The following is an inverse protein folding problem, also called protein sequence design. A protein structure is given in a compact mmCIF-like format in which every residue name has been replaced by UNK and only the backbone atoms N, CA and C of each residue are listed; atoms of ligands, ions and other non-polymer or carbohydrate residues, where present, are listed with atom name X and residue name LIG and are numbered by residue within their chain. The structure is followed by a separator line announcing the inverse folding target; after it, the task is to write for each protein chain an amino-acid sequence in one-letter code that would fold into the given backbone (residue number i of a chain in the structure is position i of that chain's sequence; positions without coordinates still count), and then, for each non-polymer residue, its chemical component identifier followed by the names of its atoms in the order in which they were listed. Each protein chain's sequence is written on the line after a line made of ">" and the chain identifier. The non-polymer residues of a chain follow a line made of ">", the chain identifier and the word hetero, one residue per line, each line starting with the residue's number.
data_IF_398626219331
#
_entry.id   IF_398626219331
#
_cell.length_a   1.000
_cell.length_b   1.000
_cell.length_c   1.000
_cell.angle_alpha   90.00
_cell.angle_beta   90.00
_cell.angle_gamma   90.00
#
_symmetry.space_group_name_H-M   'P 1'
#
loop_
_entity.id
_entity.type
_entity.pdbx_description
1 polymer ?
#
# COMPACT_ATOMS: atom_id res chain seq x y z
N UNK A 1 -1.91 -3.55 57.56
CA UNK A 1 -1.93 -2.33 56.66
C UNK A 1 -2.47 -3.32 55.24
N UNK A 2 -3.47 -3.75 54.70
CA UNK A 2 -4.51 -4.09 53.50
C UNK A 2 -4.72 -2.70 52.83
N UNK A 3 -4.30 -2.19 51.96
CA UNK A 3 -4.95 -0.90 51.10
C UNK A 3 -4.27 -1.11 49.54
N UNK A 4 -5.38 -2.00 49.17
CA UNK A 4 -5.78 -1.78 47.11
C UNK A 4 -4.78 -2.10 46.54
N UNK A 5 -5.36 -3.60 46.20
CA UNK A 5 -5.25 -3.99 44.96
C UNK A 5 -6.69 -3.77 44.01
N UNK A 6 -6.86 -2.92 43.40
CA UNK A 6 -8.00 -2.38 41.87
C UNK A 6 -7.14 -1.24 41.35
N UNK A 7 -6.83 -1.53 40.34
CA UNK A 7 -7.80 -1.25 38.81
C UNK A 7 -6.34 -1.53 37.44
N UNK A 8 -7.22 -3.08 36.75
CA UNK A 8 -6.90 -3.16 35.33
C UNK A 8 -7.76 -4.00 34.16
N UNK A 9 -9.06 -4.26 34.72
CA UNK A 9 -9.61 -5.37 34.57
C UNK A 9 -10.90 -4.75 33.27
N UNK A 10 -10.31 -4.07 32.56
CA UNK A 10 -11.02 -3.66 31.53
C UNK A 10 -10.43 -3.39 30.16
N UNK A 11 -10.44 -4.33 29.66
CA UNK A 11 -10.39 -4.61 28.26
C UNK A 11 -9.73 -6.12 27.30
N UNK A 12 -10.75 -7.17 28.31
CA UNK A 12 -10.37 -8.45 27.06
C UNK A 12 -11.33 -7.96 26.10
N UNK A 13 -10.84 -8.37 25.26
CA UNK A 13 -12.42 -8.03 24.10
C UNK A 13 -13.64 -9.19 24.26
N UNK A 14 -14.66 -9.10 24.25
CA UNK A 14 -15.88 -9.88 24.09
C UNK A 14 -15.77 -10.77 23.41
N UNK A 15 -16.29 -11.89 23.74
CA UNK A 15 -16.04 -13.46 23.32
C UNK A 15 -17.11 -13.10 21.88
N UNK A 16 -16.54 -13.10 21.19
CA UNK A 16 -17.06 -13.35 19.66
C UNK A 16 -18.38 -14.65 19.74
N UNK A 17 -19.93 -13.98 19.58
CA UNK A 17 -20.59 -14.98 19.09
C UNK A 17 -19.82 -16.17 18.57
N UNK A 18 -20.61 -17.49 18.73
CA UNK A 18 -20.05 -18.57 17.90
C UNK A 18 -20.95 -18.45 16.58
N UNK A 19 -20.66 -18.98 15.24
CA UNK A 19 -20.46 -19.12 14.19
C UNK A 19 -22.12 -19.32 13.85
N UNK A 20 -22.40 -20.69 14.34
CA UNK A 20 -23.87 -20.75 14.31
C UNK A 20 -25.33 -19.54 15.03
N UNK A 21 -24.60 -18.85 15.89
CA UNK A 21 -25.46 -18.01 16.43
C UNK A 21 -25.75 -16.66 15.56
N UNK A 22 -24.13 -16.01 14.81
CA UNK A 22 -24.18 -15.34 13.85
C UNK A 22 -25.10 -15.46 12.36
N UNK A 23 -24.75 -16.93 11.87
CA UNK A 23 -26.02 -17.63 10.85
C UNK A 23 -27.94 -16.96 11.40
N UNK A 24 -27.88 -17.75 12.41
CA UNK A 24 -28.95 -17.77 12.90
C UNK A 24 -29.91 -16.31 13.00
N UNK A 25 -29.04 -15.35 13.82
CA UNK A 25 -29.18 -13.98 13.47
C UNK A 25 -29.46 -13.18 12.22
N UNK A 26 -28.50 -13.71 11.46
CA UNK A 26 -28.96 -13.19 10.05
C UNK A 26 -29.53 -13.56 9.23
N UNK A 27 -29.96 -14.82 9.40
CA UNK A 27 -31.40 -15.36 8.70
C UNK A 27 -32.49 -14.73 9.45
N UNK A 28 -32.49 -14.77 10.33
CA UNK A 28 -33.73 -14.80 11.01
C UNK A 28 -33.83 -12.74 10.68
N UNK A 29 -33.07 -12.28 10.24
CA UNK A 29 -33.05 -11.02 9.71
C UNK A 29 -33.35 -10.28 8.54
N UNK A 30 -32.66 -11.79 7.61
CA UNK A 30 -33.12 -11.71 6.32
C UNK A 30 -34.42 -12.16 6.13
N UNK A 31 -35.29 -13.03 6.74
CA UNK A 31 -36.88 -13.44 7.00
C UNK A 31 -37.71 -12.52 7.22
N UNK A 32 -37.12 -11.54 8.31
CA UNK A 32 -38.42 -10.23 8.72
C UNK A 32 -38.56 -9.43 7.51
N UNK A 33 -36.71 -8.92 6.81
CA UNK A 33 -36.88 -7.82 6.19
C UNK A 33 -37.35 -8.46 4.35
N UNK A 34 -37.64 -9.51 4.45
CA UNK A 34 -37.85 -10.11 2.72
C UNK A 34 -39.48 -10.26 3.75
N UNK A 35 -39.72 -10.81 4.79
CA UNK A 35 -41.50 -10.53 4.78
C UNK A 35 -41.87 -9.18 4.86
N UNK A 36 -41.45 -8.29 5.22
CA UNK A 36 -41.71 -6.44 5.71
C UNK A 36 -41.91 -6.40 3.73
N UNK A 37 -40.68 -6.63 3.06
CA UNK A 37 -41.05 -6.03 1.28
C UNK A 37 -42.28 -7.07 0.61
N UNK A 38 -42.58 -8.24 0.93
CA UNK A 38 -43.19 -8.93 0.11
C UNK A 38 -44.81 -8.13 0.69
N UNK A 39 -44.98 -8.10 2.12
CA UNK A 39 -46.26 -7.84 2.58
C UNK A 39 -46.99 -5.96 2.49
N UNK A 40 -45.45 -4.82 1.24
CA UNK A 40 -45.50 -3.88 1.45
C UNK A 40 -46.07 -3.10 2.77
N UNK A 41 -45.74 -3.57 3.74
CA UNK A 41 -45.33 -3.19 5.26
C UNK A 41 -44.44 -2.09 5.38
N UNK A 42 -44.60 -0.84 5.15
CA UNK A 42 -43.85 -0.18 6.01
C UNK A 42 -43.43 -0.65 7.53
N UNK A 43 -43.03 -1.47 7.98
CA UNK A 43 -43.05 -1.64 9.31
C UNK A 43 -41.41 -1.46 9.48
N UNK A 44 -40.88 -1.05 10.38
CA UNK A 44 -39.82 -0.61 10.75
C UNK A 44 -38.80 -2.00 10.89
N UNK A 45 -38.27 -2.40 9.47
CA UNK A 45 -37.38 -3.19 9.49
C UNK A 45 -36.10 -2.22 10.22
N UNK A 46 -35.57 -2.93 11.58
CA UNK A 46 -34.18 -1.97 11.74
C UNK A 46 -33.42 -2.45 11.37
N UNK A 47 -32.64 -1.37 10.38
CA UNK A 47 -32.02 -1.56 9.61
C UNK A 47 -30.33 -1.52 10.34
N UNK A 48 -30.51 -0.98 11.30
CA UNK A 48 -29.13 -1.14 12.21
C UNK A 48 -28.93 -2.36 12.64
N UNK A 49 -29.49 -2.81 13.25
CA UNK A 49 -29.74 -4.79 13.76
C UNK A 49 -29.18 -5.47 12.66
N UNK A 50 -29.99 -5.07 11.24
CA UNK A 50 -29.69 -6.08 9.95
C UNK A 50 -28.16 -5.68 9.77
N UNK A 51 -28.00 -4.40 9.23
CA UNK A 51 -26.34 -4.64 9.18
C UNK A 51 -25.31 -4.70 10.03
N UNK A 52 -25.72 -4.59 11.24
CA UNK A 52 -25.01 -5.46 12.57
C UNK A 52 -25.08 -7.15 11.97
N UNK A 53 -25.93 -7.49 11.88
CA UNK A 53 -25.72 -9.09 11.56
C UNK A 53 -25.24 -9.65 10.53
N UNK A 54 -25.12 -8.50 9.41
CA UNK A 54 -24.07 -9.00 8.07
C UNK A 54 -23.30 -8.46 8.40
N UNK A 55 -22.85 -7.71 9.09
CA UNK A 55 -21.34 -7.36 9.02
C UNK A 55 -20.65 -8.39 10.02
N UNK A 56 -21.27 -8.87 10.99
CA UNK A 56 -20.87 -10.13 11.65
C UNK A 56 -20.83 -11.26 10.56
N UNK A 57 -21.98 -12.04 9.81
CA UNK A 57 -21.59 -12.64 9.02
C UNK A 57 -20.29 -12.60 7.84
N UNK A 58 -20.13 -11.37 7.59
CA UNK A 58 -18.76 -11.06 6.59
C UNK A 58 -17.31 -11.17 7.36
N UNK A 59 -17.53 -11.01 8.56
CA UNK A 59 -16.41 -10.90 9.31
C UNK A 59 -15.95 -12.47 9.89
N UNK A 60 -17.14 -12.98 9.62
CA UNK A 60 -16.72 -14.49 10.02
C UNK A 60 -16.08 -15.27 8.95
N UNK A 61 -17.19 -14.94 7.92
CA UNK A 61 -16.28 -15.82 6.44
C UNK A 61 -14.88 -14.99 6.38
N UNK A 62 -14.60 -13.49 6.43
CA UNK A 62 -13.08 -13.36 6.59
C UNK A 62 -11.78 -13.92 7.65
N UNK A 63 -12.69 -14.14 8.86
CA UNK A 63 -11.82 -14.59 9.68
C UNK A 63 -11.94 -16.43 9.28
N UNK A 64 -12.30 -16.92 8.83
CA UNK A 64 -12.48 -18.38 8.28
C UNK A 64 -11.34 -18.83 7.28
N UNK A 65 -11.58 -17.31 6.11
CA UNK A 65 -10.85 -17.24 5.08
C UNK A 65 -9.37 -17.18 5.47
N UNK A 66 -9.19 -16.33 6.72
CA UNK A 66 -7.58 -15.90 6.81
C UNK A 66 -7.20 -17.51 7.54
N UNK A 67 -7.79 -18.16 8.32
CA UNK A 67 -7.45 -19.14 8.93
C UNK A 67 -6.86 -20.21 7.95
N UNK A 68 -7.37 -20.52 7.02
CA UNK A 68 -7.61 -21.34 5.80
C UNK A 68 -6.05 -21.26 5.07
N UNK A 69 -5.94 -19.96 4.83
CA UNK A 69 -4.76 -19.36 3.90
C UNK A 69 -3.76 -19.40 5.09
N UNK A 70 -3.52 -19.44 6.18
CA UNK A 70 -2.59 -19.41 7.33
C UNK A 70 -2.17 -21.19 7.69
N UNK A 71 -3.35 -21.68 7.30
CA UNK A 71 -2.96 -23.34 7.70
C UNK A 71 -2.59 -24.41 6.11
N UNK A 72 -2.42 -23.50 4.84
CA UNK A 72 -1.87 -23.86 3.49
C UNK A 72 -0.34 -24.08 3.56
N UNK A 73 0.18 -25.26 3.76
CA UNK A 73 1.65 -26.23 3.50
C UNK A 73 2.35 -25.23 1.93
N UNK A 74 3.28 -25.11 2.08
CA UNK A 74 4.23 -24.51 1.44
C UNK A 74 4.21 -25.36 -0.22
N UNK A 75 3.63 -26.47 -0.32
CA UNK A 75 3.43 -27.98 -1.00
C UNK A 75 2.41 -27.58 -1.91
N UNK A 76 1.32 -27.29 -1.79
CA UNK A 76 0.41 -26.98 -2.79
C UNK A 76 0.53 -25.88 -3.09
N UNK A 77 1.72 -25.26 -3.44
CA UNK A 77 1.85 -24.03 -4.45
C UNK A 77 2.23 -24.39 -5.91
N UNK A 78 1.50 -24.76 -6.71
CA UNK A 78 1.81 -24.95 -8.46
C UNK A 78 2.49 -24.11 -8.99
N UNK A 79 3.84 -25.04 -9.16
CA UNK A 79 4.91 -23.73 -9.67
C UNK A 79 4.58 -22.96 -10.80
N UNK A 80 3.84 -22.61 -11.10
CA UNK A 80 3.30 -21.75 -12.46
C UNK A 80 3.17 -20.10 -12.15
N UNK A 81 3.06 -19.59 -10.80
CA UNK A 81 2.98 -18.48 -10.63
C UNK A 81 4.24 -17.64 -10.89
N UNK A 82 4.54 -16.91 -11.90
CA UNK A 82 5.78 -15.38 -11.48
C UNK A 82 5.34 -14.91 -9.66
N UNK A 83 7.12 -14.94 -9.53
CA UNK A 83 6.95 -14.02 -8.38
C UNK A 83 6.40 -12.65 -8.34
N UNK A 84 5.26 -12.51 -8.11
CA UNK A 84 5.22 -11.03 -7.45
C UNK A 84 4.91 -11.11 -5.88
N UNK A 85 5.86 -9.52 -5.83
CA UNK A 85 6.24 -9.07 -4.37
C UNK A 85 5.10 -8.85 -3.80
N UNK A 86 4.21 -9.39 -2.96
CA UNK A 86 3.52 -9.07 -1.65
C UNK A 86 2.80 -7.82 -1.50
N UNK A 87 1.71 -6.58 -2.51
CA UNK A 87 1.24 -5.74 -2.28
C UNK A 87 -0.25 -6.17 -1.02
N UNK A 88 0.11 -6.79 0.20
CA UNK A 88 -0.21 -6.78 1.01
C UNK A 88 -0.63 -5.98 2.38
N UNK A 89 -0.16 -4.13 1.75
CA UNK A 89 -0.70 -3.09 3.35
C UNK A 89 -1.33 -1.92 2.39
N UNK A 90 -2.12 -2.06 1.50
CA UNK A 90 -2.96 -0.92 0.89
C UNK A 90 -4.40 -1.25 0.93
N UNK A 91 -5.02 -1.86 1.13
CA UNK A 91 -6.65 -2.21 0.78
C UNK A 91 -7.42 -1.39 1.92
N UNK A 92 -6.84 -0.49 2.86
CA UNK A 92 -8.34 -0.19 3.51
C UNK A 92 -8.56 1.52 2.87
N UNK A 93 -8.30 2.07 2.05
CA UNK A 93 -8.28 3.37 1.59
C UNK A 93 -9.33 3.48 0.58
N UNK A 94 -9.34 2.54 -0.18
CA UNK A 94 -10.71 2.45 -1.46
C UNK A 94 -11.89 3.45 -1.23
N UNK A 95 -11.58 4.67 -1.52
CA UNK A 95 -12.26 5.87 -1.59
C UNK A 95 -14.02 5.03 -2.74
N UNK A 96 -14.98 4.59 -2.50
CA UNK A 96 -16.12 4.34 -3.36
C UNK A 96 -16.78 5.38 -4.05
N UNK A 97 -15.78 6.53 -4.52
CA UNK A 97 -15.99 7.12 -5.71
C UNK A 97 -16.22 7.01 -7.09
N UNK A 98 -17.04 5.62 -7.18
CA UNK A 98 -17.71 5.63 -8.11
C UNK A 98 -18.80 4.33 -8.24
N UNK A 99 -19.81 5.29 -8.29
CA UNK A 99 -21.30 4.66 -8.12
C UNK A 99 -22.16 5.28 -9.13
N UNK A 100 -21.60 5.77 -10.28
CA UNK A 100 -22.53 6.39 -11.36
C UNK A 100 -21.56 7.13 -12.58
N UNK A 101 -21.50 5.69 -13.32
CA UNK A 101 -21.79 5.61 -14.93
C UNK A 101 -21.16 4.48 -15.39
N UNK A 102 -22.62 4.64 -16.23
CA UNK A 102 -22.17 3.45 -16.62
C UNK A 102 -21.16 2.55 -17.75
N UNK A 103 -21.79 1.00 -18.16
CA UNK A 103 -20.48 0.62 -18.53
C UNK A 103 -20.76 1.25 -20.68
N UNK A 104 -20.14 2.51 -20.39
CA UNK A 104 -19.55 2.58 -21.90
C UNK A 104 -18.28 2.83 -22.07
N UNK A 105 -17.71 1.49 -22.45
CA UNK A 105 -16.48 1.25 -22.85
C UNK A 105 -15.97 2.52 -23.83
N UNK A 106 -15.86 3.90 -23.57
CA UNK A 106 -15.01 5.35 -24.16
C UNK A 106 -14.65 4.87 -25.35
N UNK A 107 -14.51 4.43 -26.34
CA UNK A 107 -13.79 3.88 -27.40
C UNK A 107 -12.75 5.72 -27.99
N UNK A 108 -11.36 5.31 -27.54
CA UNK A 108 -10.11 6.48 -27.82
C UNK A 108 -9.88 6.31 -29.45
N UNK A 109 -10.06 5.45 -29.70
CA UNK A 109 -9.59 4.73 -31.34
C UNK A 109 -10.20 3.95 -31.88
N UNK A 110 -11.67 4.80 -32.52
CA UNK A 110 -12.82 4.34 -33.47
C UNK A 110 -12.23 3.85 -34.34
N UNK A 111 -11.09 4.08 -35.04
CA UNK A 111 -10.74 3.93 -36.63
C UNK A 111 -9.79 2.65 -36.51
N UNK A 112 -9.70 1.89 -35.27
CA UNK A 112 -8.70 0.89 -35.36
C UNK A 112 -9.43 -0.35 -34.54
N UNK A 113 -9.60 -1.21 -35.19
CA UNK A 113 -10.06 -2.83 -34.77
C UNK A 113 -9.25 -3.45 -33.38
N UNK A 114 -9.64 -3.69 -32.73
CA UNK A 114 -8.60 -4.38 -31.96
C UNK A 114 -8.28 -3.92 -30.37
N UNK A 115 -8.27 -2.47 -29.92
CA UNK A 115 -8.19 -1.58 -29.14
C UNK A 115 -9.11 -0.85 -28.66
N UNK A 116 -9.72 -0.64 -27.71
CA UNK A 116 -10.59 0.63 -27.49
C UNK A 116 -10.20 1.97 -26.24
N UNK A 117 -9.33 1.52 -25.75
CA UNK A 117 -8.97 2.30 -24.92
C UNK A 117 -7.15 2.83 -24.70
N UNK A 118 -6.65 3.80 -24.37
CA UNK A 118 -5.20 4.02 -24.14
C UNK A 118 -4.70 2.71 -22.90
N UNK A 119 -5.46 2.79 -22.13
CA UNK A 119 -5.14 1.59 -21.27
C UNK A 119 -4.63 0.18 -22.00
N UNK A 120 -5.63 0.07 -23.23
CA UNK A 120 -4.76 -1.43 -23.83
C UNK A 120 -4.43 -0.75 -24.60
N UNK A 121 -3.72 0.14 -25.40
CA UNK A 121 -2.73 0.36 -26.33
C UNK A 121 -1.49 0.14 -25.03
N UNK A 122 -1.30 0.50 -24.09
CA UNK A 122 -0.25 0.12 -22.70
C UNK A 122 0.15 -1.41 -22.89
N UNK A 123 -0.91 -1.80 -22.98
CA UNK A 123 -0.33 -3.50 -22.99
C UNK A 123 -0.26 -4.13 -24.43
N UNK A 124 -0.42 -3.37 -25.31
CA UNK A 124 0.62 -3.90 -26.60
C UNK A 124 1.20 -3.06 -27.16
N UNK A 125 1.76 -2.62 -26.46
CA UNK A 125 3.66 -1.97 -26.44
C UNK A 125 4.07 -3.41 -26.73
N UNK A 126 5.45 -3.30 -27.12
CA UNK A 126 6.92 -4.26 -27.20
C UNK A 126 7.34 -4.92 -25.62
N UNK A 127 7.80 -5.92 -25.65
CA UNK A 127 8.16 -6.22 -24.85
C UNK A 127 9.75 -5.41 -24.06
N UNK A 128 10.27 -4.81 -25.50
CA UNK A 128 11.58 -3.87 -25.24
C UNK A 128 10.78 -2.33 -24.10
N UNK A 129 9.69 -2.03 -24.53
CA UNK A 129 9.47 -1.24 -24.79
C UNK A 129 8.85 -1.23 -22.83
N UNK A 130 7.93 -2.28 -22.46
CA UNK A 130 7.74 -2.70 -21.43
C UNK A 130 8.32 -2.66 -20.60
N UNK A 131 9.89 -3.08 -20.74
CA UNK A 131 10.88 -3.08 -19.36
C UNK A 131 11.46 -2.25 -19.29
N UNK A 132 11.43 -1.22 -20.01
CA UNK A 132 11.99 -0.17 -20.17
C UNK A 132 11.11 1.21 -18.67
N UNK A 133 9.30 0.85 -19.18
CA UNK A 133 8.77 1.20 -18.24
C UNK A 133 8.81 0.66 -17.26
N UNK A 134 8.78 -0.84 -17.08
CA UNK A 134 9.26 -1.26 -15.44
C UNK A 134 10.40 -0.87 -15.36
N UNK A 135 11.37 -0.43 -15.77
CA UNK A 135 12.96 0.25 -14.57
C UNK A 135 12.69 1.32 -14.12
N UNK A 136 11.53 1.93 -15.03
CA UNK A 136 11.29 3.11 -14.59
C UNK A 136 10.30 3.34 -13.37
N UNK A 137 9.26 2.78 -13.21
CA UNK A 137 8.48 2.14 -12.42
C UNK A 137 9.08 1.71 -11.00
N UNK A 138 10.05 1.02 -11.27
CA UNK A 138 11.04 0.81 -10.11
C UNK A 138 11.95 2.16 -9.28
N UNK A 139 12.46 2.58 -10.44
CA UNK A 139 12.96 4.17 -9.41
C UNK A 139 11.61 4.96 -9.28
N UNK A 140 10.67 4.74 -9.35
CA UNK A 140 9.20 5.94 -9.04
C UNK A 140 9.51 4.89 -7.34
N UNK A 141 8.95 3.77 -7.23
CA UNK A 141 8.78 2.86 -6.16
C UNK A 141 9.85 2.71 -5.33
N UNK A 142 10.95 2.92 -5.51
CA UNK A 142 12.19 3.51 -4.28
C UNK A 142 11.89 4.93 -3.96
N UNK A 143 10.95 5.86 -4.56
CA UNK A 143 11.09 7.03 -3.94
C UNK A 143 9.69 6.98 -3.08
N UNK A 144 8.73 6.26 -3.85
CA UNK A 144 7.41 6.30 -2.85
C UNK A 144 7.81 5.52 -1.18
N UNK A 145 8.60 4.25 -1.41
CA UNK A 145 8.83 3.95 -0.04
C UNK A 145 9.96 5.09 0.45
N UNK A 146 10.41 5.88 0.23
CA UNK A 146 11.43 6.82 0.72
C UNK A 146 10.00 7.66 1.16
N UNK A 147 8.90 8.20 0.59
CA UNK A 147 7.79 9.06 0.93
C UNK A 147 7.12 8.57 2.29
N UNK A 148 6.32 6.90 1.82
CA UNK A 148 6.00 6.19 2.77
C UNK A 148 6.44 6.14 4.16
N UNK A 149 7.93 5.99 4.30
CA UNK A 149 8.59 5.94 5.84
C UNK A 149 8.77 7.22 6.46
N UNK A 150 8.28 8.47 5.64
CA UNK A 150 8.22 9.81 5.89
C UNK A 150 7.19 9.92 6.94
N UNK A 151 5.74 9.64 5.76
CA UNK A 151 4.73 9.77 6.23
C UNK A 151 4.04 8.64 7.13
N UNK A 152 4.36 7.33 7.23
CA UNK A 152 3.90 6.45 8.32
C UNK A 152 3.86 6.98 9.72
N UNK A 153 5.40 8.26 10.00
CA UNK A 153 4.57 8.62 11.45
C UNK A 153 4.24 9.29 11.79
N UNK A 154 3.07 9.58 10.89
CA UNK A 154 2.38 10.77 11.38
C UNK A 154 0.70 10.01 10.76
N UNK A 155 0.09 10.58 12.14
CA UNK A 155 -1.31 10.52 12.27
C UNK A 155 -2.01 11.46 11.32
N UNK A 156 -2.96 11.23 10.11
CA UNK A 156 -3.76 12.06 9.62
C UNK A 156 -4.83 12.81 9.55
N UNK A 157 -5.40 12.36 10.47
CA UNK A 157 -6.49 13.08 11.48
C UNK A 157 -6.36 14.45 11.68
N UNK A 158 -7.07 15.53 11.01
CA UNK A 158 -6.58 16.73 11.30
C UNK A 158 -5.20 17.50 10.35
N UNK A 159 -4.69 16.69 10.09
CA UNK A 159 -3.11 16.92 9.40
C UNK A 159 -3.64 17.09 7.77
N UNK A 160 -3.91 18.26 7.36
CA UNK A 160 -4.76 18.35 5.76
C UNK A 160 -3.13 18.25 4.56
N UNK A 161 -1.39 18.66 5.74
CA UNK A 161 -0.47 18.54 4.63
C UNK A 161 -0.59 17.09 4.35
N UNK A 162 0.09 16.21 5.41
CA UNK A 162 -0.28 14.43 5.11
C UNK A 162 -1.49 13.83 4.95
N UNK A 163 -2.44 14.20 4.91
CA UNK A 163 -3.39 13.96 3.74
C UNK A 163 -3.22 14.06 2.57
N UNK A 164 -3.26 15.44 1.83
CA UNK A 164 -2.66 15.75 0.34
C UNK A 164 -1.87 14.86 0.06
N UNK A 165 -0.54 14.91 0.51
CA UNK A 165 0.60 14.25 0.54
C UNK A 165 0.22 12.62 -0.14
N UNK A 166 -0.54 12.20 1.35
CA UNK A 166 -1.18 10.72 0.90
C UNK A 166 -1.72 10.53 -0.66
N UNK A 167 -2.77 11.68 -1.02
CA UNK A 167 -4.08 11.77 -1.82
C UNK A 167 -3.15 12.13 -3.07
N UNK A 168 -2.55 12.80 -3.15
CA UNK A 168 -0.88 12.70 -4.22
C UNK A 168 -0.42 11.72 -4.77
N UNK A 169 0.27 10.92 -3.63
CA UNK A 169 0.90 9.74 -4.04
C UNK A 169 -0.30 8.87 -4.78
N UNK A 170 -1.36 8.50 -3.75
CA UNK A 170 -2.24 7.54 -4.61
C UNK A 170 -2.36 7.63 -6.41
N UNK A 171 -2.74 8.93 -6.52
CA UNK A 171 -2.76 9.25 -7.83
C UNK A 171 -1.55 8.69 -8.70
N UNK A 172 -0.53 9.50 -8.34
CA UNK A 172 0.88 9.22 -9.28
C UNK A 172 0.99 7.96 -9.24
N UNK A 173 0.36 6.52 -8.48
CA UNK A 173 0.80 5.54 -8.22
C UNK A 173 -0.52 4.81 -9.34
N UNK A 174 -1.45 5.40 -9.09
CA UNK A 174 -2.67 4.94 -10.35
C UNK A 174 -1.70 5.59 -12.09
N UNK A 175 -1.50 6.66 -11.89
CA UNK A 175 -0.68 7.44 -13.05
C UNK A 175 0.22 6.51 -13.94
N UNK A 176 1.30 5.99 -12.80
CA UNK A 176 2.00 4.67 -13.44
C UNK A 176 1.81 3.70 -13.07
N UNK A 177 0.63 3.09 -12.69
CA UNK A 177 0.11 1.71 -13.14
C UNK A 177 -0.62 2.15 -14.90
N UNK A 178 -1.02 3.27 -14.99
CA UNK A 178 -1.96 3.02 -16.21
C UNK A 178 -0.84 2.74 -17.22
N UNK A 179 0.82 3.48 -17.61
CA UNK A 179 1.58 3.38 -18.17
C UNK A 179 2.06 1.63 -18.39
N UNK A 180 1.27 1.21 -17.69
CA UNK A 180 1.89 -0.31 -17.16
C UNK A 180 0.83 -1.53 -17.81
N UNK A 181 -0.18 -0.43 -18.53
CA UNK A 181 -1.79 -1.01 -18.93
C UNK A 181 -2.34 -1.80 -17.71
N UNK A 182 -2.13 -1.60 -16.80
CA UNK A 182 -2.88 -1.82 -15.28
C UNK A 182 -3.70 -0.14 -14.36
N UNK A 183 -4.08 -1.06 -13.40
CA UNK A 183 -4.99 0.14 -12.76
C UNK A 183 -6.37 0.79 -13.29
N UNK A 184 -6.83 1.59 -12.64
CA UNK A 184 -7.95 1.89 -12.81
C UNK A 184 -8.29 3.03 -13.96
N UNK A 185 -7.13 3.63 -13.80
CA UNK A 185 -7.43 4.93 -15.40
C UNK A 185 -7.33 3.75 -16.86
N UNK A 186 -8.38 4.23 -17.37
CA UNK A 186 -8.60 3.36 -18.69
C UNK A 186 -8.65 4.33 -20.36
N UNK A 187 -8.78 5.52 -20.27
CA UNK A 187 -8.32 6.67 -21.16
C UNK A 187 -7.13 7.34 -20.85
N UNK A 188 -6.68 7.97 -21.68
CA UNK A 188 -5.81 9.69 -21.93
C UNK A 188 -6.82 10.41 -20.87
N UNK A 189 -8.40 10.56 -21.54
CA UNK A 189 -9.01 11.50 -20.35
C UNK A 189 -9.03 10.93 -18.40
N UNK A 190 -8.93 10.24 -18.75
CA UNK A 190 -8.40 9.74 -16.78
C UNK A 190 -7.50 10.18 -16.62
N UNK A 191 -6.24 10.25 -17.76
CA UNK A 191 -4.31 10.62 -16.95
C UNK A 191 -4.46 11.90 -16.80
N UNK A 192 -5.34 13.01 -18.10
CA UNK A 192 -5.85 14.19 -18.23
C UNK A 192 -6.09 14.65 -16.26
N UNK A 193 -7.70 13.74 -16.36
CA UNK A 193 -8.67 14.30 -15.01
C UNK A 193 -7.38 14.17 -13.94
N UNK A 194 -6.72 12.91 -13.19
CA UNK A 194 -5.91 13.02 -12.07
C UNK A 194 -5.19 13.20 -12.66
N UNK A 195 -4.32 14.20 -13.64
CA UNK A 195 -3.25 15.34 -13.48
C UNK A 195 -3.72 16.56 -12.92
N UNK A 196 -4.98 16.82 -12.86
CA UNK A 196 -5.81 18.25 -12.87
C UNK A 196 -5.82 17.87 -11.19
N UNK A 197 -6.46 16.80 -10.93
CA UNK A 197 -6.73 16.50 -9.08
C UNK A 197 -5.39 16.62 -8.56
N UNK A 198 -4.14 16.13 -9.01
CA UNK A 198 -2.82 16.11 -8.29
C UNK A 198 -2.56 17.59 -8.30
N UNK A 199 -3.03 18.34 -9.38
CA UNK A 199 -2.67 20.36 -9.24
C UNK A 199 -3.53 20.82 -8.59
N UNK A 200 -4.82 20.36 -8.36
CA UNK A 200 -5.45 21.16 -7.04
C UNK A 200 -5.38 20.88 -5.96
N UNK A 201 -4.55 19.62 -5.53
CA UNK A 201 -4.05 19.06 -4.46
C UNK A 201 -2.53 19.73 -4.15
N UNK A 202 -1.59 19.95 -4.96
CA UNK A 202 -0.60 20.76 -4.93
C UNK A 202 -0.79 22.22 -4.51
N UNK A 203 -1.76 22.77 -4.92
CA UNK A 203 -2.11 24.24 -4.78
C UNK A 203 -2.48 24.11 -3.51
N UNK A 204 -3.46 23.70 -2.46
CA UNK A 204 -3.89 23.35 -1.34
C UNK A 204 -2.41 23.31 -0.35
N UNK A 205 -2.05 22.36 -1.05
CA UNK A 205 -0.04 22.10 -0.10
C UNK A 205 0.15 23.40 -0.13
N UNK A 206 0.50 23.54 -1.05
CA UNK A 206 1.29 25.45 -1.76
C UNK A 206 0.74 25.83 -0.30
N UNK A 207 -0.14 26.08 -0.03
CA UNK A 207 -1.35 27.69 0.90
C UNK A 207 -0.79 27.00 2.04
N UNK A 208 -1.04 26.28 2.39
CA UNK A 208 -1.28 25.79 4.07
C UNK A 208 0.08 25.91 4.48
N UNK A 209 1.59 25.31 3.22
CA UNK A 209 2.58 25.20 3.84
C UNK A 209 3.09 26.63 3.80
N UNK A 210 2.46 27.19 3.00
CA UNK A 210 3.06 28.97 2.53
C UNK A 210 2.98 29.71 4.17
N UNK A 211 1.75 29.36 4.41
CA UNK A 211 1.15 29.79 5.80
C UNK A 211 2.32 29.86 6.86
N UNK A 212 2.54 28.32 7.23
CA UNK A 212 3.85 27.65 8.00
C UNK A 212 4.89 28.36 7.82
N UNK A 213 5.34 28.80 6.40
CA UNK A 213 6.40 29.74 6.19
C UNK A 213 6.81 30.93 6.31
N UNK A 214 5.69 31.62 6.43
CA UNK A 214 5.01 33.04 6.60
C UNK A 214 5.13 33.35 8.48
N UNK A 215 5.06 32.05 9.26
CA UNK A 215 5.05 31.94 10.69
C UNK A 215 6.78 32.06 10.86
N UNK A 216 7.80 31.31 10.40
CA UNK A 216 8.77 31.47 10.79
C UNK A 216 9.95 32.60 10.04
N UNK A 217 11.03 32.86 11.46
CA UNK A 217 11.77 33.69 11.04
C UNK A 217 12.66 33.14 10.04
N UNK A 218 13.12 34.31 9.23
CA UNK A 218 13.94 34.14 7.90
C UNK A 218 15.16 33.28 8.45
N UNK A 219 15.41 32.08 7.80
CA UNK A 219 15.86 30.53 8.24
C UNK A 219 16.57 29.94 7.07
N UNK A 220 17.00 29.26 7.12
CA UNK A 220 17.47 28.21 5.61
C UNK A 220 16.39 27.77 5.90
N UNK A 221 15.48 26.46 6.67
CA UNK A 221 14.93 25.99 6.88
C UNK A 221 13.18 26.89 5.83
N UNK A 222 13.25 28.09 6.11
CA UNK A 222 11.97 28.56 5.00
C UNK A 222 12.22 28.43 3.97
N UNK A 223 13.65 29.03 3.71
CA UNK A 223 14.49 29.42 2.13
C UNK A 223 14.09 27.67 1.10
N UNK A 224 14.40 26.59 2.35
CA UNK A 224 13.80 25.33 1.26
C UNK A 224 13.23 25.29 0.98
N UNK A 225 12.03 25.29 2.38
CA UNK A 225 10.61 24.89 2.17
C UNK A 225 9.83 25.82 1.09
N UNK A 226 10.18 26.86 0.95
CA UNK A 226 9.57 27.73 -0.55
C UNK A 226 10.30 27.55 -2.19
N UNK A 227 11.33 26.72 -1.81
CA UNK A 227 12.14 26.11 -2.98
C UNK A 227 11.37 24.62 -3.35
N UNK A 228 11.19 24.16 -2.47
CA UNK A 228 9.65 23.03 -2.69
C UNK A 228 8.78 23.65 -3.00
N UNK A 229 8.28 23.99 -2.58
CA UNK A 229 6.59 25.10 -3.33
C UNK A 229 6.81 24.69 -4.49
N UNK A 230 7.70 25.82 -4.86
CA UNK A 230 8.53 26.43 -6.33
C UNK A 230 8.49 24.85 -7.21
N UNK A 231 9.14 24.34 -6.77
CA UNK A 231 9.48 22.64 -7.27
C UNK A 231 7.85 21.68 -7.55
N UNK A 232 7.17 21.95 -6.49
CA UNK A 232 5.68 20.76 -6.56
C UNK A 232 4.86 21.19 -7.73
N UNK A 233 4.99 22.71 -7.54
CA UNK A 233 4.43 23.70 -8.92
C UNK A 233 4.85 23.31 -10.60
N UNK A 234 6.53 23.31 -10.48
CA UNK A 234 7.00 22.74 -11.60
C UNK A 234 6.69 21.83 -12.26
N UNK A 235 6.51 20.38 -11.33
CA UNK A 235 6.20 19.26 -11.82
C UNK A 235 4.40 18.95 -11.96
N UNK A 236 3.84 19.44 -10.68
CA UNK A 236 2.28 19.34 -11.30
C UNK A 236 2.20 19.96 -12.63
N UNK A 237 3.10 21.28 -13.22
CA UNK A 237 3.03 21.34 -14.56
C UNK A 237 3.28 20.49 -15.47
N UNK A 238 4.62 20.16 -14.99
CA UNK A 238 5.06 18.64 -15.86
C UNK A 238 4.24 17.40 -16.21
N UNK A 239 3.72 17.23 -14.94
CA UNK A 239 2.41 16.23 -14.85
C UNK A 239 1.64 16.36 -16.26
N UNK A 240 0.99 17.87 -16.08
CA UNK A 240 -0.71 18.02 -16.55
C UNK A 240 0.14 17.73 -18.59
N UNK A 241 1.36 18.23 -18.45
CA UNK A 241 2.35 18.46 -20.30
C UNK A 241 1.90 16.94 -20.13
N UNK A 242 2.42 15.73 -19.75
CA UNK A 242 2.97 14.59 -19.76
C UNK A 242 1.75 13.65 -19.99
N UNK A 243 0.67 14.13 -18.80
CA UNK A 243 -0.57 13.37 -19.11
C UNK A 243 -1.51 13.75 -20.43
N UNK A 244 -1.32 14.74 -21.62
CA UNK A 244 -2.13 14.63 -22.58
C UNK A 244 -1.33 14.45 -23.59
N UNK A 245 -0.41 13.17 -23.58
CA UNK A 245 -0.07 12.99 -24.39
C UNK A 245 -0.44 11.48 -24.91
N UNK A 246 -0.88 10.85 -26.13
CA UNK A 246 -1.36 9.83 -26.43
C UNK A 246 -0.35 8.69 -27.09
N UNK A 247 -0.72 7.67 -26.43
CA UNK A 247 0.17 6.83 -27.41
C UNK A 247 -0.41 6.68 -28.68
N UNK A 248 0.72 6.55 -30.01
CA UNK A 248 0.05 6.51 -31.05
C UNK A 248 0.25 4.82 -31.11
N UNK A 249 -1.00 4.80 -32.44
CA UNK A 249 -1.55 3.32 -32.63
C UNK A 249 -1.80 3.66 -34.13
N UNK A 250 -0.87 2.29 -34.64
CA UNK A 250 -0.75 2.02 -36.00
C UNK A 250 -1.09 0.50 -36.09
N UNK A 251 -2.63 0.41 -37.20
CA UNK A 251 -2.52 -0.81 -37.71
C UNK A 251 -1.54 -1.36 -39.34
N UNK A 252 -0.48 -1.96 -38.96
CA UNK A 252 0.08 -2.16 -39.90
C UNK A 252 0.30 -3.83 -40.60
N UNK A 253 -0.57 -4.26 -41.53
CA UNK A 253 -1.40 -5.38 -42.11
C UNK A 253 -1.46 -6.82 -41.10
N UNK A 254 -2.63 -6.08 -39.80
CA UNK A 254 -3.26 -6.47 -38.73
C UNK A 254 -2.35 -6.94 -37.68
N UNK A 255 -1.28 -6.31 -37.55
CA UNK A 255 -0.29 -5.76 -36.34
C UNK A 255 -0.61 -4.46 -35.80
N UNK A 256 -0.59 -4.12 -34.75
CA UNK A 256 -1.11 -3.05 -33.33
C UNK A 256 0.29 -3.12 -33.10
N UNK A 257 0.83 -1.80 -34.02
CA UNK A 257 1.71 -1.09 -33.20
C UNK A 257 1.60 0.50 -32.67
N UNK A 258 2.26 -0.12 -31.61
CA UNK A 258 2.39 1.41 -30.44
C UNK A 258 3.02 1.80 -30.07
N UNK A 259 3.34 3.56 -30.43
CA UNK A 259 4.39 3.96 -30.17
C UNK A 259 3.65 5.18 -28.73
N UNK A 260 4.58 4.45 -27.50
CA UNK A 260 4.10 5.42 -26.57
C UNK A 260 5.22 5.34 -25.47
N UNK A 261 6.36 4.61 -25.65
CA UNK A 261 7.30 4.42 -24.28
C UNK A 261 7.77 6.29 -23.93
N UNK A 262 8.31 7.34 -24.62
CA UNK A 262 8.72 8.72 -24.14
C UNK A 262 7.93 9.08 -23.05
N UNK A 263 6.65 9.21 -23.99
CA UNK A 263 5.06 9.57 -23.05
C UNK A 263 5.20 8.96 -21.64
N UNK A 264 5.10 8.00 -21.86
CA UNK A 264 5.13 7.05 -20.61
C UNK A 264 6.58 7.02 -19.52
N UNK A 265 7.43 7.07 -19.98
CA UNK A 265 8.77 7.55 -19.14
C UNK A 265 8.58 8.81 -18.99
N UNK A 266 8.28 9.44 -19.42
CA UNK A 266 8.14 11.00 -19.35
C UNK A 266 7.56 11.13 -18.30
N UNK A 267 6.37 10.49 -17.79
CA UNK A 267 4.70 10.64 -17.10
C UNK A 267 5.62 10.04 -16.14
N UNK A 268 6.10 9.18 -15.74
CA UNK A 268 6.72 8.17 -14.53
C UNK A 268 7.74 8.99 -13.94
N UNK A 269 8.80 10.20 -15.06
CA UNK A 269 9.88 10.44 -13.97
C UNK A 269 9.20 11.94 -13.56
N UNK A 270 8.23 12.40 -14.25
CA UNK A 270 7.73 13.65 -13.82
C UNK A 270 6.85 12.94 -12.39
N UNK A 271 5.98 11.81 -12.05
CA UNK A 271 5.42 11.58 -11.09
C UNK A 271 6.46 11.40 -10.30
N UNK A 272 7.85 10.89 -10.31
CA UNK A 272 9.02 10.49 -9.27
C UNK A 272 9.43 12.00 -8.69
N UNK A 273 9.68 12.82 -9.45
CA UNK A 273 10.19 13.91 -9.10
C UNK A 273 8.78 15.31 -8.34
N UNK A 274 7.90 14.51 -8.70
CA UNK A 274 6.88 15.12 -7.38
C UNK A 274 6.79 14.76 -6.27
N UNK A 275 6.71 13.47 -6.32
CA UNK A 275 6.68 12.45 -4.83
C UNK A 275 8.03 12.77 -4.38
N UNK A 276 9.19 12.97 -4.57
CA UNK A 276 10.44 13.50 -3.84
C UNK A 276 9.80 15.33 -3.44
N UNK A 277 9.60 16.21 -4.35
CA UNK A 277 9.44 17.17 -3.58
C UNK A 277 8.06 17.20 -2.64
N UNK A 278 7.30 16.05 -2.96
CA UNK A 278 6.23 16.37 -2.11
C UNK A 278 6.55 15.59 -0.82
N UNK A 279 7.64 15.02 -0.42
CA UNK A 279 8.11 14.13 0.57
C UNK A 279 8.94 15.10 1.56
N UNK A 280 9.54 15.95 0.52
CA UNK A 280 10.45 17.25 1.25
C UNK A 280 9.87 18.36 2.11
N UNK A 281 8.79 18.63 1.29
CA UNK A 281 7.80 19.20 1.72
C UNK A 281 7.14 19.22 3.16
N UNK A 282 6.72 17.49 3.05
CA UNK A 282 6.29 17.42 4.59
C UNK A 282 7.25 17.22 5.48
N UNK A 283 8.51 16.94 5.40
CA UNK A 283 9.91 16.88 6.12
C UNK A 283 9.78 18.66 6.92
N UNK A 284 9.93 19.31 5.86
CA UNK A 284 10.14 20.65 6.22
C UNK A 284 8.92 21.63 6.89
N UNK A 285 8.04 20.78 6.39
CA UNK A 285 6.76 21.29 7.16
C UNK A 285 6.69 21.05 8.67
N UNK A 286 6.87 20.11 8.58
CA UNK A 286 6.61 19.71 10.49
C UNK A 286 8.21 20.21 11.30
N UNK A 287 9.44 20.77 10.40
CA UNK A 287 10.27 21.30 11.01
C UNK A 287 10.34 22.63 11.23
N UNK A 288 9.64 23.44 10.58
CA UNK A 288 9.61 24.50 10.35
C UNK A 288 8.25 24.96 11.29
N UNK A 289 7.18 24.33 11.28
CA UNK A 289 6.08 24.66 12.42
C UNK A 289 6.44 24.29 13.53
N UNK A 290 7.48 22.98 14.33
CA UNK A 290 7.86 23.11 15.91
C UNK A 290 9.16 23.78 16.42
N UNK A 291 9.75 24.44 15.60
CA UNK A 291 11.11 24.47 15.60
C UNK A 291 10.89 26.29 16.22
N UNK A 292 9.91 26.48 15.48
CA UNK A 292 9.92 28.41 15.70
C UNK A 292 8.43 28.47 16.36
N UNK A 293 7.41 28.26 16.26
CA UNK A 293 6.12 28.47 16.82
C UNK A 293 6.35 28.49 18.27
N UNK A 294 7.23 28.12 19.15
CA UNK A 294 7.31 28.15 20.38
C UNK A 294 8.11 29.70 20.71
N UNK A 295 8.21 30.92 19.78
CA UNK A 295 9.10 31.95 19.91
C UNK A 295 7.55 33.09 20.45
N UNK A 296 6.60 32.96 20.40
CA UNK A 296 5.55 33.66 21.16
C UNK A 296 4.60 34.33 20.78
N UNK A 297 4.12 34.29 19.12
CA UNK A 297 2.86 34.88 18.80
C UNK A 297 1.84 34.00 18.01
N UNK A 298 1.69 32.69 17.97
CA UNK A 298 0.44 31.79 17.31
C UNK A 298 -0.32 31.16 18.15
N UNK A 299 -1.28 32.03 17.88
CA UNK A 299 -2.77 31.60 18.65
C UNK A 299 -3.25 30.04 18.21
N UNK A 300 -2.85 29.92 17.36
CA UNK A 300 -3.23 28.12 17.03
C UNK A 300 -2.63 27.74 15.98
N UNK A 301 -2.07 26.57 15.96
CA UNK A 301 -1.11 26.20 14.90
C UNK A 301 -2.06 25.51 13.70
N UNK A 302 -1.20 26.17 12.10
CA UNK A 302 -1.96 25.91 11.14
C UNK A 302 -2.21 24.14 11.27
N UNK A 303 -1.52 23.45 11.44
CA UNK A 303 -1.29 21.91 11.04
C UNK A 303 -0.84 21.47 12.51
N UNK A 304 -1.64 20.54 13.18
CA UNK A 304 -1.22 19.96 14.73
C UNK A 304 -0.75 18.11 14.04
N UNK A 305 0.67 18.24 14.32
CA UNK A 305 1.62 17.46 13.96
C UNK A 305 1.53 16.06 15.00
N UNK A 306 1.07 15.18 15.02
CA UNK A 306 0.94 14.01 15.64
C UNK A 306 1.56 12.56 15.42
N UNK A 307 2.42 12.30 16.64
CA UNK A 307 2.94 10.70 15.78
C UNK A 307 2.36 9.60 16.09
N UNK A 308 2.14 9.04 14.70
CA UNK A 308 1.28 7.40 14.76
C UNK A 308 1.61 6.70 15.77
N UNK A 309 0.83 6.13 16.47
CA UNK A 309 1.26 5.10 17.88
C UNK A 309 2.07 3.71 17.14
N UNK A 310 3.60 3.70 17.37
CA UNK A 310 4.00 2.47 16.99
C UNK A 310 3.57 1.38 16.85
N UNK A 311 2.87 0.70 15.59
CA UNK A 311 2.37 -0.49 15.96
C UNK A 311 3.63 -1.45 16.41
N UNK A 312 3.31 -2.53 17.28
CA UNK A 312 3.55 -3.16 17.81
C UNK A 312 4.21 -4.31 16.95
N UNK A 313 5.71 -4.31 16.51
CA UNK A 313 5.95 -5.37 15.14
C UNK A 313 6.27 -6.76 16.43
N UNK A 314 6.32 -7.45 15.77
CA UNK A 314 6.20 -9.23 16.61
C UNK A 314 7.46 -8.81 17.24
N UNK A 315 7.22 -9.54 18.49
CA UNK A 315 8.85 -9.52 19.04
C UNK A 315 9.44 -10.64 18.72
N UNK A 316 8.89 -11.89 17.90
CA UNK A 316 9.75 -12.92 17.70
C UNK A 316 9.49 -12.58 15.57
N UNK A 317 10.36 -12.41 14.91
CA UNK A 317 10.23 -13.06 13.57
C UNK A 317 9.38 -14.14 13.26
N UNK A 318 8.59 -14.18 12.72
CA UNK A 318 8.27 -15.77 12.49
C UNK A 318 9.65 -16.93 11.48
N UNK A 319 9.86 -17.64 12.32
CA UNK A 319 11.02 -18.17 11.38
C UNK A 319 10.64 -19.22 10.32
N UNK A 320 11.32 -18.98 9.12
CA UNK A 320 11.15 -19.76 8.15
C UNK A 320 11.17 -21.10 7.98
N UNK A 321 9.56 -22.22 8.09
CA UNK A 321 10.00 -23.60 8.21
C UNK A 321 11.40 -24.11 8.34
N UNK A 322 11.54 -23.42 6.73
CA UNK A 322 13.55 -23.66 6.37
C UNK A 322 14.86 -23.72 7.33
N UNK A 323 14.57 -22.51 8.45
CA UNK A 323 15.33 -22.34 9.21
C UNK A 323 14.93 -22.89 10.60
N UNK A 324 14.04 -23.54 10.87
CA UNK A 324 14.30 -24.79 12.00
C UNK A 324 14.31 -26.21 11.76
N UNK A 325 15.10 -26.17 10.39
CA UNK A 325 15.45 -27.73 9.88
C UNK A 325 17.17 -27.52 10.22
N UNK A 326 17.63 -26.32 11.57
CA UNK A 326 19.44 -26.92 11.63
C UNK A 326 19.32 -28.05 11.64
N UNK A 327 20.49 -28.50 10.38
CA UNK A 327 20.97 -30.31 10.51
C UNK A 327 21.70 -30.50 11.51
N UNK A 328 20.86 -31.21 12.43
CA UNK A 328 21.38 -31.98 13.39
C UNK A 328 22.75 -32.81 13.08
N UNK A 329 24.23 -32.37 12.89
CA UNK A 329 24.97 -32.70 12.88
C UNK A 329 25.55 -33.82 13.44
N UNK A 330 24.60 -35.11 12.94
CA UNK A 330 24.62 -36.48 14.03
C UNK A 330 26.04 -36.74 14.52
N UNK A 331 26.56 -36.43 15.66
CA UNK A 331 27.67 -36.53 16.17
C UNK A 331 28.43 -37.85 16.14
N UNK A 332 29.55 -37.66 15.46
CA UNK A 332 30.17 -38.87 15.43
C UNK A 332 30.39 -40.31 16.43
N UNK A 333 29.82 -41.06 15.74
CA UNK A 333 30.14 -42.72 16.62
C UNK A 333 31.46 -42.85 16.84
N UNK A 334 31.42 -42.74 18.18
CA UNK A 334 32.63 -43.55 19.15
C UNK A 334 32.80 -44.92 18.64
N UNK A 335 34.25 -45.35 17.61
CA UNK A 335 34.18 -46.31 17.21
C UNK A 335 34.53 -47.47 18.83
N UNK A 336 33.87 -48.21 19.50
CA UNK A 336 34.33 -49.06 20.45
C UNK A 336 35.36 -49.69 19.76
N UNK A 337 36.72 -49.15 20.35
CA UNK A 337 37.81 -49.97 19.77
C UNK A 337 38.33 -51.34 20.70
N UNK A 338 38.36 -52.97 20.49
CA UNK A 338 38.86 -53.80 21.14
C UNK A 338 39.38 -53.73 21.94
N UNK A 339 39.42 -54.43 23.26
CA UNK A 339 40.26 -54.41 24.43
C UNK A 339 41.64 -54.91 24.48
N UNK A 340 41.45 -56.10 23.93
CA UNK A 340 42.23 -56.90 23.22
C UNK A 340 43.53 -56.34 22.65
N UNK A 341 43.40 -55.09 21.59
CA UNK A 341 44.00 -55.08 20.35
C UNK A 341 45.05 -53.54 20.88
N UNK A 342 43.95 -53.08 22.36
CA UNK A 342 45.00 -52.15 22.62
C UNK A 342 46.42 -52.78 23.87
N UNK A 343 45.94 -53.59 24.57
CA UNK A 343 46.87 -54.29 25.20
C UNK A 343 48.27 -55.12 24.41
N UNK A 344 48.00 -55.49 23.10
CA UNK A 344 49.05 -56.24 22.02
C UNK A 344 50.37 -54.90 22.07
N UNK A 345 49.76 -53.58 21.92
CA UNK A 345 50.91 -52.98 21.92
C UNK A 345 52.05 -52.36 23.52
N UNK A 346 51.57 -53.09 24.04
CA UNK A 346 52.41 -52.84 25.57
C UNK A 346 53.36 -54.14 25.57
N UNK A 347 53.86 -55.50 25.46
CA UNK A 347 54.18 -56.61 25.37
C UNK A 347 55.70 -56.08 24.72
N UNK A 348 56.97 -55.29 25.89
CA UNK A 348 57.91 -54.96 25.28
C UNK A 348 58.65 -56.41 25.42
N UNK A 349 60.09 -56.37 24.50
CA UNK A 349 61.03 -57.57 24.55
C UNK A 349 61.85 -58.32 25.86
N UNK A 350 61.22 -58.96 26.08
CA UNK A 350 62.17 -59.86 27.10
C UNK A 350 62.53 -61.24 27.21
N UNK A 351 61.29 -61.73 26.17
CA UNK A 351 61.38 -63.44 26.17
C UNK A 351 61.35 -63.79 24.67
N UNK A 352 62.21 -63.88 23.77
CA UNK A 352 62.71 -64.35 22.15
C UNK A 352 63.71 -64.87 23.11
N UNK A 353 63.75 -66.00 23.54
CA UNK A 353 65.14 -66.69 23.30
C UNK A 353 64.50 -67.81 22.35
#
# INVERSE_FOLDING_TARGET
>A
MEIAAATNASQRPEPKPPPEEIMMKFDQRVETAVGALLNNSNKDVDENDFIDASRLVYDGVREIRRAVLMNRSSEDLDTDTEFEPVEDLTLETRSRSSAHTGDQTVDEYPDISGICTAREAMRKMTEEDKQKIAQQVELFRREKLTFDSEVAKWDDTGNDIIFLAKHMCMIMMEMTDFTRGRGPLKTTMDVINAAKKISEAGTKLDKLTREIAEQCPESSTKKDLLAYLQRIALYCHQIQITSKVKADVQNISGELIVSGLDSATSLIQAAKNLMNAVVLTVKYSYVASTKYTRQGTVSSPIVVWKMKAPEKKPLVRPEKPEEVRAKVRKGSQKKVQNPIHALSEFQSPADAV
#
